data_IF_806344300101
#
_entry.id   IF_806344300101
#
_cell.length_a   1.000
_cell.length_b   1.000
_cell.length_c   1.000
_cell.angle_alpha   90.00
_cell.angle_beta   90.00
_cell.angle_gamma   90.00
#
_symmetry.space_group_name_H-M   'P 1'
#
loop_
_entity.id
_entity.type
_entity.pdbx_description
1 polymer ?
#
# COMPACT_ATOMS: atom_id res chain seq x y z
N UNK A 1 30.57 -21.72 -23.60
CA UNK A 1 30.75 -21.77 -22.12
C UNK A 1 31.06 -20.32 -21.72
N UNK A 2 31.92 -19.61 -21.93
CA UNK A 2 32.38 -18.17 -21.62
C UNK A 2 31.60 -17.14 -22.36
N UNK A 3 30.49 -17.34 -23.05
CA UNK A 3 29.48 -16.57 -23.52
C UNK A 3 28.48 -16.90 -22.79
N UNK A 4 28.06 -17.78 -21.97
CA UNK A 4 26.80 -18.22 -20.94
C UNK A 4 27.20 -17.94 -19.75
N UNK A 5 28.61 -17.76 -19.17
CA UNK A 5 28.84 -17.48 -18.14
C UNK A 5 29.33 -15.74 -17.83
N UNK A 6 29.16 -15.00 -19.01
CA UNK A 6 29.19 -13.79 -19.26
C UNK A 6 27.89 -13.33 -18.24
N UNK A 7 27.19 -13.79 -19.55
CA UNK A 7 25.08 -13.43 -19.64
C UNK A 7 24.79 -13.62 -18.17
N UNK A 8 24.75 -14.79 -17.79
CA UNK A 8 24.98 -15.13 -15.92
C UNK A 8 25.67 -14.05 -15.04
N UNK A 9 26.67 -13.88 -15.30
CA UNK A 9 27.43 -12.57 -14.36
C UNK A 9 26.48 -11.35 -14.52
N UNK A 10 26.42 -10.75 -15.47
CA UNK A 10 25.83 -9.37 -16.09
C UNK A 10 24.55 -9.29 -15.72
N UNK A 11 23.41 -10.55 -15.72
CA UNK A 11 22.21 -10.75 -14.99
C UNK A 11 22.39 -10.54 -13.61
N UNK A 12 22.83 -11.00 -12.99
CA UNK A 12 23.37 -10.92 -11.39
C UNK A 12 23.91 -9.53 -11.16
N UNK A 13 24.58 -9.07 -11.73
CA UNK A 13 25.17 -7.89 -11.42
C UNK A 13 24.23 -6.70 -11.83
N UNK A 14 23.08 -6.78 -12.87
CA UNK A 14 21.74 -5.99 -13.04
C UNK A 14 20.97 -6.26 -11.84
N UNK A 15 20.62 -7.10 -11.48
CA UNK A 15 19.27 -7.54 -10.34
C UNK A 15 20.55 -7.06 -9.27
N UNK A 16 21.03 -6.93 -8.78
CA UNK A 16 22.22 -6.43 -7.59
C UNK A 16 22.03 -5.31 -7.41
N UNK A 17 22.17 -4.37 -8.90
CA UNK A 17 22.52 -2.95 -9.47
C UNK A 17 21.18 -2.48 -9.09
N UNK A 18 19.99 -3.22 -9.40
CA UNK A 18 18.44 -3.00 -9.34
C UNK A 18 17.86 -2.97 -8.01
N UNK A 19 18.33 -3.83 -7.27
CA UNK A 19 17.89 -4.12 -5.48
C UNK A 19 18.67 -3.03 -4.68
N UNK A 20 19.53 -2.54 -5.11
CA UNK A 20 20.56 -1.60 -4.95
C UNK A 20 19.56 0.03 -5.32
N UNK A 21 19.55 0.23 -5.94
CA UNK A 21 18.51 1.30 -6.44
C UNK A 21 17.34 1.19 -5.94
N UNK A 22 16.97 0.13 -5.73
CA UNK A 22 15.28 0.15 -5.04
C UNK A 22 15.38 0.58 -3.71
N UNK A 23 16.49 0.04 -2.57
CA UNK A 23 17.15 0.11 -1.46
C UNK A 23 16.72 1.53 -1.26
N UNK A 24 17.89 2.32 -2.44
CA UNK A 24 18.57 3.63 -2.23
C UNK A 24 16.71 4.26 -2.47
N UNK A 25 16.32 4.21 -3.16
CA UNK A 25 14.89 4.85 -3.70
C UNK A 25 14.12 4.73 -2.14
N UNK A 26 13.80 3.48 -1.72
CA UNK A 26 12.80 3.46 -0.23
C UNK A 26 13.36 4.25 0.56
N UNK A 27 15.13 4.20 0.90
CA UNK A 27 15.79 5.08 2.42
C UNK A 27 15.09 6.63 1.38
N UNK A 28 15.88 7.21 0.74
CA UNK A 28 15.55 8.89 0.14
C UNK A 28 14.02 9.01 0.01
N UNK A 29 13.17 8.32 -0.27
CA UNK A 29 11.87 8.43 -0.32
C UNK A 29 11.47 8.56 1.25
N UNK A 30 11.42 7.81 2.29
CA UNK A 30 11.35 7.96 3.78
C UNK A 30 11.78 9.08 4.26
N UNK A 31 12.80 9.82 4.19
CA UNK A 31 14.04 10.40 4.94
C UNK A 31 13.80 11.65 4.19
N UNK A 32 13.65 12.02 2.82
CA UNK A 32 13.61 13.15 2.20
C UNK A 32 12.32 13.45 1.74
N UNK A 33 11.11 12.30 2.05
CA UNK A 33 9.84 13.29 1.51
C UNK A 33 9.39 14.18 2.81
N UNK A 34 8.63 15.11 2.39
CA UNK A 34 8.48 16.53 3.17
C UNK A 34 7.35 16.10 3.80
N UNK A 35 7.33 16.05 4.84
CA UNK A 35 5.86 16.08 5.79
C UNK A 35 4.96 17.08 5.73
N UNK A 36 5.24 17.98 5.73
CA UNK A 36 4.68 19.78 5.69
C UNK A 36 4.24 20.31 4.38
N UNK A 37 4.17 19.44 3.39
CA UNK A 37 3.93 19.65 2.30
C UNK A 37 2.56 20.11 2.41
N UNK A 38 1.72 21.49 1.56
CA UNK A 38 0.87 21.54 1.10
C UNK A 38 -0.63 20.32 1.34
N UNK A 39 -1.89 20.02 2.16
CA UNK A 39 -2.54 19.33 1.77
C UNK A 39 -3.48 19.17 0.35
N UNK A 40 -3.07 17.99 -0.37
CA UNK A 40 -3.72 17.93 -1.77
C UNK A 40 -5.37 17.66 -1.55
N UNK A 41 -6.08 18.13 -2.77
CA UNK A 41 -7.12 17.52 -2.24
C UNK A 41 -8.07 16.41 -3.40
N UNK A 42 -8.84 15.50 -3.20
CA UNK A 42 -9.23 14.40 -3.67
C UNK A 42 -10.63 14.47 -3.90
N UNK A 43 -10.80 12.89 -4.28
CA UNK A 43 -12.05 12.65 -4.13
C UNK A 43 -12.34 11.70 -3.19
N UNK A 44 -11.39 10.73 -2.91
CA UNK A 44 -11.22 10.22 -2.06
C UNK A 44 -9.76 9.90 -0.74
N UNK A 45 -9.73 9.66 0.57
CA UNK A 45 -8.95 9.12 0.99
C UNK A 45 -8.57 7.62 1.24
N UNK A 46 -7.44 6.96 0.83
CA UNK A 46 -7.33 6.09 1.18
C UNK A 46 -6.46 5.60 1.64
N UNK A 47 -6.85 4.81 3.19
CA UNK A 47 -5.90 4.49 4.33
C UNK A 47 -5.79 3.34 4.72
N UNK A 48 -4.38 2.86 4.54
CA UNK A 48 -4.05 1.66 4.69
C UNK A 48 -3.75 0.83 5.90
N UNK A 49 -4.27 -0.16 5.98
CA UNK A 49 -3.97 -1.22 7.21
C UNK A 49 -2.07 -1.20 7.26
N UNK A 50 -2.11 -1.29 8.65
CA UNK A 50 -0.57 -1.78 8.71
C UNK A 50 -0.97 -3.66 9.61
N UNK A 51 -1.29 -3.25 10.57
CA UNK A 51 -1.10 -4.59 11.60
C UNK A 51 -2.51 -3.93 12.48
N UNK A 52 -3.04 -5.51 12.82
CA UNK A 52 -3.92 -5.89 13.74
C UNK A 52 -3.24 -7.17 14.02
N UNK A 53 -3.52 -7.18 15.47
CA UNK A 53 -3.70 -8.47 16.51
C UNK A 53 -4.86 -9.43 16.25
N UNK A 54 -5.07 -10.69 16.81
CA UNK A 54 -6.43 -11.32 16.95
C UNK A 54 -7.49 -11.08 17.81
N UNK A 55 -7.23 -10.30 18.33
CA UNK A 55 -8.36 -9.55 19.57
C UNK A 55 -8.67 -8.40 19.02
N UNK A 56 -8.69 -7.75 17.69
CA UNK A 56 -8.50 -6.61 17.15
C UNK A 56 -7.97 -5.39 17.34
N UNK A 57 -7.23 -6.02 18.12
CA UNK A 57 -6.19 -4.77 18.37
C UNK A 57 -5.02 -3.91 17.32
N UNK A 58 -5.69 -2.73 17.02
CA UNK A 58 -4.08 -1.93 16.33
C UNK A 58 -3.31 -1.94 16.07
N UNK A 59 -2.31 -2.04 15.65
CA UNK A 59 -0.92 -2.29 15.95
C UNK A 59 -0.64 -0.27 15.71
N UNK A 60 0.39 -0.38 16.38
CA UNK A 60 0.89 1.18 16.42
C UNK A 60 0.76 1.81 14.54
N UNK A 61 1.39 1.15 13.60
CA UNK A 61 1.46 1.62 12.17
C UNK A 61 -0.09 2.43 12.02
N UNK A 62 -1.00 0.97 12.11
CA UNK A 62 -2.66 0.96 12.01
C UNK A 62 -2.89 1.87 12.46
N UNK A 63 -2.63 2.57 14.12
CA UNK A 63 -3.09 3.52 14.92
C UNK A 63 -2.72 4.88 14.02
N UNK A 64 -1.58 5.64 13.60
CA UNK A 64 -1.32 6.41 13.27
C UNK A 64 -1.40 6.75 12.30
N UNK A 65 -1.98 5.71 10.94
CA UNK A 65 -2.30 5.82 9.79
C UNK A 65 -3.98 6.48 10.24
N UNK A 66 -4.85 5.81 11.29
CA UNK A 66 -6.20 5.74 11.04
C UNK A 66 -6.42 7.26 11.66
N UNK A 67 -5.66 7.84 12.66
CA UNK A 67 -5.79 9.24 13.12
C UNK A 67 -5.44 9.90 12.04
N UNK A 68 -4.21 10.17 11.34
CA UNK A 68 -3.89 10.82 9.87
C UNK A 68 -5.01 10.83 9.26
N UNK A 69 -5.72 9.51 8.54
CA UNK A 69 -6.89 9.86 7.43
C UNK A 69 -7.86 10.46 8.39
N UNK A 70 -7.84 10.00 9.76
CA UNK A 70 -9.16 11.39 9.86
C UNK A 70 -8.71 12.63 10.22
N UNK A 71 -7.55 12.83 10.31
CA UNK A 71 -6.92 14.52 10.42
C UNK A 71 -7.43 15.20 9.19
N UNK A 72 -6.91 14.52 8.08
CA UNK A 72 -7.53 14.82 6.18
C UNK A 72 -8.56 14.48 6.35
N UNK A 73 -9.58 14.33 6.52
CA UNK A 73 -10.94 14.28 6.89
C UNK A 73 -11.11 15.09 7.08
N UNK A 74 -11.44 15.75 8.39
CA UNK A 74 -11.42 16.80 9.19
C UNK A 74 -10.80 18.05 8.26
N UNK A 75 -9.79 18.21 7.59
CA UNK A 75 -9.26 19.08 7.03
C UNK A 75 -9.98 19.47 5.43
N UNK A 76 -10.64 18.46 5.43
CA UNK A 76 -11.51 18.53 3.98
C UNK A 76 -10.92 18.04 2.57
N UNK A 77 -9.58 17.44 3.21
CA UNK A 77 -9.06 16.80 1.67
C UNK A 77 -9.64 15.95 0.76
N UNK A 78 -10.86 15.17 1.19
CA UNK A 78 -12.09 14.35 0.48
C UNK A 78 -13.10 14.70 1.17
N UNK A 79 -14.57 13.97 0.87
CA UNK A 79 -15.54 13.96 1.27
C UNK A 79 -15.60 12.10 1.82
N UNK A 80 -14.67 11.69 0.96
CA UNK A 80 -15.03 10.15 1.17
C UNK A 80 -13.62 9.43 2.32
N UNK A 81 -13.68 8.75 2.94
CA UNK A 81 -12.36 7.72 3.44
C UNK A 81 -12.37 6.26 3.11
N UNK A 82 -11.95 5.56 2.16
CA UNK A 82 -12.01 4.22 2.22
C UNK A 82 -10.79 3.58 3.35
N UNK A 83 -10.68 2.90 4.22
CA UNK A 83 -10.24 2.19 4.50
C UNK A 83 -10.30 0.97 4.56
N UNK A 84 -8.59 0.18 4.01
CA UNK A 84 -8.40 -1.04 3.47
C UNK A 84 -7.24 -2.08 4.62
N UNK A 85 -8.05 -3.08 4.36
CA UNK A 85 -7.16 -4.14 5.25
C UNK A 85 -7.61 -5.37 5.62
N UNK A 86 -7.72 -6.16 5.56
CA UNK A 86 -8.33 -7.40 5.97
C UNK A 86 -8.20 -7.96 7.36
N UNK A 87 -8.96 -9.10 7.46
CA UNK A 87 -9.09 -9.72 8.47
C UNK A 87 -7.64 -10.59 9.37
N UNK A 88 -7.08 -10.78 10.44
CA UNK A 88 -5.78 -11.85 10.91
C UNK A 88 -6.06 -12.43 10.93
N UNK A 89 -7.60 -13.16 11.09
CA UNK A 89 -8.45 -14.50 11.19
C UNK A 89 -9.81 -14.70 10.89
N UNK A 90 -10.69 -15.93 10.58
CA UNK A 90 -11.83 -15.76 10.39
C UNK A 90 -12.50 -15.75 11.50
N UNK A 91 -13.63 -14.43 11.16
CA UNK A 91 -14.62 -13.97 12.54
C UNK A 91 -14.19 -12.57 13.18
N UNK A 92 -12.67 -12.60 13.02
CA UNK A 92 -12.21 -10.98 13.92
C UNK A 92 -12.79 -9.52 13.07
N UNK A 93 -12.46 -8.76 13.81
CA UNK A 93 -12.36 -7.60 12.85
C UNK A 93 -11.64 -6.78 12.25
N UNK A 94 -11.59 -6.49 10.90
CA UNK A 94 -11.18 -6.46 10.05
C UNK A 94 -9.98 -5.12 10.15
N UNK A 95 -8.62 -4.77 9.86
CA UNK A 95 -8.00 -3.77 10.08
C UNK A 95 -8.70 -2.61 9.94
N UNK A 96 -9.09 -2.74 8.19
CA UNK A 96 -10.18 -1.28 8.01
C UNK A 96 -10.82 -1.20 8.70
N UNK A 97 -11.88 -1.83 9.37
CA UNK A 97 -13.10 -1.22 10.20
C UNK A 97 -12.69 -0.97 11.58
N UNK A 98 -11.53 -1.60 12.47
CA UNK A 98 -10.78 -1.08 13.58
C UNK A 98 -10.27 0.18 13.70
N UNK A 99 -9.96 0.55 11.93
CA UNK A 99 -9.06 2.30 11.52
C UNK A 99 -9.97 2.65 11.49
N UNK A 100 -11.53 2.77 10.66
CA UNK A 100 -12.40 3.76 10.68
C UNK A 100 -13.10 4.17 12.14
N UNK A 101 -13.50 3.11 13.05
CA UNK A 101 -13.48 3.55 14.44
C UNK A 101 -12.44 4.53 15.50
N UNK A 102 -11.56 4.37 14.69
CA UNK A 102 -10.42 4.94 15.41
C UNK A 102 -10.40 5.95 14.87
N UNK A 103 -10.18 6.36 13.91
CA UNK A 103 -10.21 7.44 13.01
C UNK A 103 -11.12 8.87 13.14
N UNK A 104 -12.58 8.36 13.81
CA UNK A 104 -13.25 9.08 13.81
C UNK A 104 -13.70 10.11 12.84
N UNK A 105 -13.65 9.61 11.66
CA UNK A 105 -14.61 9.50 10.55
C UNK A 105 -16.32 8.83 10.51
N UNK A 106 -17.43 9.86 10.07
CA UNK A 106 -18.36 9.67 10.34
C UNK A 106 -18.76 8.46 9.34
N UNK A 107 -19.38 7.14 9.88
CA UNK A 107 -20.05 6.05 8.90
C UNK A 107 -20.36 6.39 7.69
N UNK A 108 -21.36 7.19 7.97
CA UNK A 108 -21.67 7.88 6.35
C UNK A 108 -20.68 7.94 5.80
N UNK A 109 -19.40 8.90 5.63
CA UNK A 109 -17.99 9.21 4.93
C UNK A 109 -17.20 7.91 4.85
N UNK A 110 -17.07 7.47 5.38
CA UNK A 110 -16.11 5.86 6.01
C UNK A 110 -17.08 5.02 4.50
N UNK A 111 -15.50 4.35 4.09
CA UNK A 111 -15.93 2.63 3.38
C UNK A 111 -14.92 1.55 3.81
N UNK A 112 -15.46 0.98 3.94
CA UNK A 112 -14.85 -0.27 4.87
C UNK A 112 -14.56 -1.43 3.40
N UNK A 113 -12.80 -1.71 3.22
CA UNK A 113 -12.26 -2.45 2.56
C UNK A 113 -12.01 -3.89 3.33
N UNK A 114 -12.06 -4.73 3.74
CA UNK A 114 -11.90 -5.65 4.78
C UNK A 114 -11.34 -6.52 4.14
N UNK A 115 -11.45 -6.67 2.81
CA UNK A 115 -11.01 -8.81 2.65
C UNK A 115 -9.75 -8.98 1.50
N UNK A 116 -8.33 -7.13 1.90
CA UNK A 116 -7.12 -7.72 1.20
C UNK A 116 -6.39 -8.21 2.51
N UNK A 117 -5.56 -9.08 2.01
CA UNK A 117 -4.48 -9.42 2.49
C UNK A 117 -2.47 -9.26 2.15
N UNK A 118 -2.28 -7.71 1.20
CA UNK A 118 -1.52 -7.89 0.66
C UNK A 118 -1.65 -6.44 -0.07
N UNK A 119 -0.40 -5.60 -0.30
CA UNK A 119 -0.89 -3.95 -0.82
C UNK A 119 -1.16 -4.07 -2.28
N UNK A 120 -1.11 -5.44 -3.37
CA UNK A 120 -1.83 -5.45 -4.61
C UNK A 120 -3.51 -5.28 -4.41
N UNK A 121 -3.76 -6.37 -3.15
CA UNK A 121 -4.91 -6.36 -2.61
C UNK A 121 -5.91 -5.21 -2.69
N UNK A 122 -5.07 -4.89 -1.66
CA UNK A 122 -5.53 -2.95 -1.24
C UNK A 122 -5.43 -2.64 -2.27
N UNK A 123 -4.75 -1.89 -3.03
CA UNK A 123 -5.28 -1.25 -4.37
C UNK A 123 -6.34 -2.02 -5.24
N UNK A 124 -6.57 -3.01 -5.42
CA UNK A 124 -7.36 -3.75 -6.35
C UNK A 124 -8.91 -3.37 -5.54
N UNK A 125 -9.19 -3.86 -4.73
CA UNK A 125 -10.02 -3.54 -3.75
C UNK A 125 -11.04 -2.21 -3.58
N UNK A 126 -9.74 -1.40 -3.40
CA UNK A 126 -9.68 0.35 -3.08
C UNK A 126 -10.82 0.69 -4.21
N UNK A 127 -9.91 0.22 -5.36
CA UNK A 127 -10.87 0.94 -6.78
C UNK A 127 -11.43 0.46 -6.91
N UNK A 128 -12.10 -0.54 -6.87
CA UNK A 128 -13.34 -1.49 -7.13
C UNK A 128 -14.45 -0.08 -5.90
N UNK A 129 -13.98 0.59 -4.97
CA UNK A 129 -15.15 1.30 -4.48
C UNK A 129 -14.99 2.67 -5.00
N UNK A 130 -13.67 2.90 -5.34
CA UNK A 130 -13.57 4.22 -5.94
C UNK A 130 -13.65 4.71 -7.42
N UNK A 131 -13.59 3.54 -8.28
CA UNK A 131 -12.90 4.08 -9.47
C UNK A 131 -11.41 4.37 -10.43
N UNK A 132 -10.95 4.27 -11.34
CA UNK A 132 -9.65 4.28 -11.28
C UNK A 132 -9.38 5.49 -11.45
N UNK A 133 -10.39 6.78 -12.38
CA UNK A 133 -10.32 7.88 -12.59
C UNK A 133 -10.44 8.76 -11.40
N UNK A 134 -10.76 8.52 -9.92
CA UNK A 134 -10.30 9.40 -9.15
C UNK A 134 -9.27 9.76 -8.84
N UNK A 135 -9.48 10.87 -8.32
CA UNK A 135 -8.20 11.59 -7.62
C UNK A 135 -8.10 11.14 -6.13
N UNK A 136 -7.36 10.35 -6.06
CA UNK A 136 -6.95 9.42 -4.57
C UNK A 136 -6.15 10.32 -3.64
N UNK A 137 -6.01 9.98 -2.19
CA UNK A 137 -5.33 10.68 -1.54
C UNK A 137 -4.32 9.70 -0.84
N UNK A 138 -3.51 8.83 -1.06
CA UNK A 138 -3.16 7.45 -0.67
C UNK A 138 -2.15 7.93 0.58
N UNK A 139 -2.51 7.80 1.67
CA UNK A 139 -2.17 7.58 3.01
C UNK A 139 -1.87 6.39 3.65
N UNK A 140 -0.34 5.90 4.14
CA UNK A 140 0.40 5.26 4.79
C UNK A 140 2.21 5.88 5.09
N UNK A 141 2.48 4.96 6.08
CA UNK A 141 4.01 5.65 6.49
C UNK A 141 4.85 5.71 5.14
N UNK A 142 5.99 7.04 5.19
CA UNK A 142 6.75 6.91 4.23
C UNK A 142 7.84 6.08 3.89
N UNK A 143 8.06 5.20 4.40
CA UNK A 143 8.63 3.81 4.01
C UNK A 143 8.23 3.12 3.28
N UNK A 144 6.37 2.75 3.16
CA UNK A 144 5.73 2.14 2.44
C UNK A 144 4.79 2.85 1.47
N UNK A 145 5.31 4.20 1.32
CA UNK A 145 4.83 4.85 -0.30
C UNK A 145 5.09 4.30 -1.53
N UNK A 146 6.61 3.91 -1.24
CA UNK A 146 7.19 3.41 -2.90
C UNK A 146 5.60 2.43 -3.50
N UNK A 147 6.32 1.18 -2.51
CA UNK A 147 5.32 0.30 -3.00
C UNK A 147 3.87 0.60 -2.91
N UNK A 148 3.18 1.21 -2.40
CA UNK A 148 1.94 1.66 -2.45
C UNK A 148 1.31 1.93 -3.39
N UNK A 149 1.82 3.30 -4.06
CA UNK A 149 2.42 4.32 -5.07
C UNK A 149 2.52 3.28 -6.25
N UNK A 150 3.28 2.00 -6.65
CA UNK A 150 3.63 1.24 -7.29
C UNK A 150 2.34 0.35 -7.81
N UNK A 151 1.97 -0.16 -6.67
CA UNK A 151 0.60 -1.48 -6.63
C UNK A 151 -0.40 -0.28 -6.89
N UNK A 152 -1.29 0.93 -6.60
CA UNK A 152 -2.05 1.58 -7.09
C UNK A 152 -1.79 1.83 -8.68
N UNK A 153 -0.82 2.46 -8.90
CA UNK A 153 -0.39 2.38 -10.56
C UNK A 153 -0.46 1.21 -11.15
N UNK A 154 0.08 0.29 -10.85
CA UNK A 154 -0.12 -0.95 -11.36
C UNK A 154 -1.79 -1.27 -11.76
N UNK A 155 -2.29 -1.47 -10.77
CA UNK A 155 -3.99 -1.55 -10.55
C UNK A 155 -4.92 -0.31 -11.38
N UNK A 156 -4.22 0.46 -11.45
CA UNK A 156 -5.17 1.35 -12.91
C UNK A 156 -5.68 2.74 -12.41
N UNK A 157 -4.53 3.11 -10.83
CA UNK A 157 -5.47 4.39 -10.07
C UNK A 157 -4.22 5.64 -11.12
N UNK A 158 -4.71 6.51 -11.54
CA UNK A 158 -4.10 7.57 -12.78
C UNK A 158 -3.76 8.81 -11.82
N UNK A 159 -4.81 9.24 -10.54
CA UNK A 159 -4.30 10.49 -10.17
C UNK A 159 -4.37 10.38 -8.75
N UNK A 160 -2.81 10.35 -8.16
CA UNK A 160 -2.60 10.19 -6.68
C UNK A 160 -1.30 10.72 -6.33
N UNK A 161 -2.06 11.47 -5.19
CA UNK A 161 -1.54 12.33 -4.24
C UNK A 161 -1.08 11.27 -3.15
N UNK A 162 0.22 11.64 -2.32
CA UNK A 162 0.27 10.74 -1.64
C UNK A 162 0.90 11.78 -0.11
N UNK A 163 0.18 11.16 0.93
CA UNK A 163 0.46 11.45 2.24
C UNK A 163 1.25 10.15 3.23
N UNK A 164 1.86 10.86 4.01
CA UNK A 164 2.84 10.07 4.94
C UNK A 164 1.75 10.18 6.52
N UNK A 165 1.35 9.17 6.88
CA UNK A 165 1.02 8.83 8.34
C UNK A 165 2.27 9.57 9.09
N UNK A 166 3.26 9.11 8.64
CA UNK A 166 4.61 9.46 9.53
C UNK A 166 5.91 8.95 8.87
N UNK A 167 7.00 9.40 9.59
CA UNK A 167 8.33 8.74 8.73
C UNK A 167 8.26 7.46 8.98
N UNK A 168 9.48 7.00 10.44
CA UNK A 168 9.91 5.67 10.18
C UNK A 168 9.85 5.40 11.53
N UNK A 169 9.72 4.55 12.20
CA UNK A 169 9.68 4.11 13.84
C UNK A 169 11.56 3.52 13.93
N UNK A 170 11.37 3.95 15.53
CA UNK A 170 12.97 3.36 15.83
C UNK A 170 13.48 1.90 15.51
N UNK A 171 12.71 1.39 15.53
CA UNK A 171 13.07 -0.28 14.73
C UNK A 171 12.77 -0.60 13.37
N UNK A 172 13.21 0.76 12.24
CA UNK A 172 12.69 0.72 11.12
C UNK A 172 13.75 0.20 9.71
N UNK A 173 14.70 0.15 10.71
CA UNK A 173 15.86 -0.64 9.67
C UNK A 173 15.10 -1.55 8.60
N UNK A 174 14.93 -2.54 9.60
CA UNK A 174 14.92 -4.10 8.71
C UNK A 174 13.28 -4.01 8.22
N UNK A 175 12.58 -3.27 8.35
CA UNK A 175 11.23 -2.42 7.63
C UNK A 175 11.63 -2.32 6.22
N UNK A 176 12.89 -0.78 6.44
CA UNK A 176 13.31 -0.49 4.72
C UNK A 176 13.59 -1.85 3.90
N UNK A 177 14.59 -2.71 4.40
CA UNK A 177 15.02 -4.28 4.02
C UNK A 177 13.46 -4.70 3.47
N UNK A 178 12.82 -4.90 4.19
CA UNK A 178 11.52 -5.80 3.62
C UNK A 178 10.70 -5.12 2.85
N UNK A 179 10.47 -3.72 2.95
CA UNK A 179 10.09 -2.89 1.80
C UNK A 179 10.67 -3.04 0.40
N UNK A 180 11.66 -3.03 0.34
CA UNK A 180 12.33 -3.13 -0.70
C UNK A 180 12.10 -4.55 -1.57
N UNK A 181 12.34 -5.91 -0.54
CA UNK A 181 12.09 -6.99 -1.20
C UNK A 181 10.52 -7.37 -1.53
N UNK A 182 9.59 -6.58 -0.58
CA UNK A 182 8.48 -6.44 -1.14
C UNK A 182 7.57 -5.97 -2.04
N UNK A 183 8.56 -4.87 -2.96
CA UNK A 183 8.44 -4.02 -3.79
C UNK A 183 8.61 -5.18 -5.27
N UNK A 184 9.77 -5.93 -5.14
CA UNK A 184 10.23 -7.46 -6.15
C UNK A 184 9.11 -7.90 -6.18
N UNK A 185 9.11 -8.43 -4.95
CA UNK A 185 7.88 -9.78 -4.71
C UNK A 185 6.41 -9.13 -5.59
N UNK A 186 5.88 -8.25 -5.40
CA UNK A 186 4.97 -7.24 -5.43
C UNK A 186 4.86 -7.27 -7.25
N UNK A 187 5.37 -7.24 -7.66
CA UNK A 187 5.76 -7.15 -8.86
C UNK A 187 6.03 -8.04 -9.55
N UNK A 188 6.61 -8.99 -9.22
CA UNK A 188 6.22 -10.53 -9.71
C UNK A 188 4.89 -11.49 -9.89
N UNK A 189 4.27 -10.91 -8.86
CA UNK A 189 3.21 -11.22 -8.48
C UNK A 189 2.14 -10.69 -9.48
N UNK A 190 2.10 -9.50 -9.95
CA UNK A 190 1.54 -8.74 -10.60
C UNK A 190 1.65 -8.95 -12.04
N UNK A 191 3.30 -9.31 -12.53
CA UNK A 191 2.74 -9.58 -14.12
C UNK A 191 2.14 -11.24 -14.11
N UNK A 192 2.45 -11.97 -12.34
CA UNK A 192 1.91 -13.46 -13.00
C UNK A 192 0.26 -13.15 -13.41
N UNK A 193 -0.48 -12.42 -12.40
CA UNK A 193 -1.53 -12.29 -12.27
C UNK A 193 -2.17 -10.90 -13.93
N UNK A 194 -1.60 -10.47 -14.33
CA UNK A 194 -1.65 -9.96 -15.59
C UNK A 194 -1.29 -11.13 -16.68
N UNK A 195 -0.10 -12.26 -16.61
CA UNK A 195 0.21 -13.04 -17.66
C UNK A 195 -1.31 -14.01 -17.71
N UNK A 196 -1.88 -14.17 -16.68
CA UNK A 196 -2.82 -15.62 -16.24
C UNK A 196 -3.90 -14.88 -17.04
N UNK A 197 -4.53 -13.43 -16.73
CA UNK A 197 -5.87 -13.09 -17.30
C UNK A 197 -6.83 -13.54 -18.46
N UNK A 198 -5.71 -14.40 -19.19
CA UNK A 198 -6.72 -14.97 -20.30
C UNK A 198 -7.01 -16.57 -20.13
N UNK A 199 -6.88 -16.99 -18.68
CA UNK A 199 -6.50 -18.44 -18.38
C UNK A 199 -7.29 -18.77 -17.20
N UNK A 200 -7.30 -17.76 -16.20
CA UNK A 200 -7.80 -18.31 -14.92
C UNK A 200 -8.97 -16.78 -14.48
N UNK A 201 -9.85 -17.58 -13.91
CA UNK A 201 -11.07 -16.91 -13.67
C UNK A 201 -10.52 -15.29 -12.56
N UNK A 202 -11.10 -15.05 -12.65
CA UNK A 202 -10.98 -13.84 -11.48
C UNK A 202 -10.84 -13.74 -9.77
N UNK A 203 -11.67 -14.65 -9.48
CA UNK A 203 -11.30 -15.22 -7.95
C UNK A 203 -9.97 -15.86 -7.70
N UNK A 204 -9.49 -16.78 -8.62
CA UNK A 204 -8.52 -17.50 -9.01
C UNK A 204 -7.33 -16.62 -9.15
N UNK A 205 -7.41 -16.02 -9.60
CA UNK A 205 -6.22 -14.73 -10.16
C UNK A 205 -5.96 -13.91 -8.58
N UNK A 206 -7.20 -13.08 -7.81
CA UNK A 206 -7.42 -12.00 -6.93
C UNK A 206 -6.11 -12.77 -6.03
N UNK A 207 -6.10 -13.98 -5.73
CA UNK A 207 -5.72 -14.56 -4.92
C UNK A 207 -3.98 -15.27 -5.27
N UNK A 208 -3.46 -14.42 -6.66
CA UNK A 208 -2.30 -14.41 -6.91
C UNK A 208 -1.76 -13.58 -6.63
N UNK A 209 -2.79 -12.45 -5.91
CA UNK A 209 -1.97 -11.02 -5.46
C UNK A 209 -2.17 -11.09 -4.14
N UNK A 210 -2.20 -12.22 -2.96
CA UNK A 210 -2.36 -12.52 -1.71
C UNK A 210 -0.82 -12.40 -1.30
#
# INVERSE_FOLDING_TARGET
MRRLIRLCLRMFWTGVIALLATYATVIGWTYLWPLDRPLPRGDAIICLGASIDDRGQLGPGSVMRAERCGDLWRAGVAPVVVFSGGVPRPGAPSAAAAMADRSGVPEATARIEGQSHSTLQNALFSLRITGTDARLVLVTEAFHLPRSWASFRAMGAHDLALVPAGRLRPDGRAMLLRETAAIWFNAGRYILWRMTAAFLPDDIRTDLLH
#
